data_IF_193177971694
#
_entry.id   IF_193177971694
#
_cell.length_a   1.000
_cell.length_b   1.000
_cell.length_c   1.000
_cell.angle_alpha   90.00
_cell.angle_beta   90.00
_cell.angle_gamma   90.00
#
_symmetry.space_group_name_H-M   'P 1'
#
loop_
_entity.id
_entity.type
_entity.pdbx_description
1 polymer ?
#
# COMPACT_ATOMS: atom_id res chain seq x y z
N UNK A 1 -12.22 15.17 16.26
CA UNK A 1 -12.90 13.85 15.85
C UNK A 1 -13.23 12.55 16.14
N UNK A 2 -13.85 12.11 15.76
CA UNK A 2 -13.79 10.46 16.08
C UNK A 2 -14.14 9.89 14.48
N UNK A 3 -12.74 8.60 14.55
CA UNK A 3 -12.97 7.83 12.98
C UNK A 3 -13.37 6.55 14.00
N UNK A 4 -14.64 5.80 13.24
CA UNK A 4 -14.90 4.04 13.52
C UNK A 4 -15.03 3.98 12.19
N UNK A 5 -14.17 2.70 12.14
CA UNK A 5 -13.98 1.99 10.91
C UNK A 5 -14.05 0.13 11.33
N UNK A 6 -14.50 -0.49 10.60
CA UNK A 6 -14.64 -1.95 11.37
C UNK A 6 -14.84 -1.87 12.74
N UNK A 7 -15.48 -1.62 13.20
CA UNK A 7 -15.93 -1.50 14.76
C UNK A 7 -14.93 -1.16 15.88
N UNK A 8 -13.69 -0.25 15.01
CA UNK A 8 -12.60 0.29 16.33
C UNK A 8 -13.09 1.62 15.82
N UNK A 9 -13.05 2.45 17.11
CA UNK A 9 -13.24 3.76 16.62
C UNK A 9 -11.76 4.21 17.88
N UNK A 10 -11.20 5.19 16.95
CA UNK A 10 -10.74 6.09 17.49
C UNK A 10 -10.77 7.37 17.80
N UNK A 11 -10.05 8.23 18.63
CA UNK A 11 -10.19 9.70 18.59
C UNK A 11 -8.91 10.31 18.22
N UNK A 12 -8.84 11.56 17.33
CA UNK A 12 -7.69 11.80 16.78
C UNK A 12 -7.65 13.23 18.07
N UNK A 13 -6.51 13.02 18.79
CA UNK A 13 -6.08 14.07 19.44
C UNK A 13 -6.25 15.69 19.61
N UNK A 14 -6.33 16.10 19.72
CA UNK A 14 -6.75 17.82 19.78
C UNK A 14 -5.59 18.21 19.42
N UNK A 15 -4.36 18.20 19.36
CA UNK A 15 -3.08 18.85 19.17
C UNK A 15 -2.99 18.50 17.58
N UNK A 16 -3.85 17.27 16.78
CA UNK A 16 -3.68 16.93 15.26
C UNK A 16 -4.91 17.61 15.21
N UNK A 17 -6.04 18.09 15.33
CA UNK A 17 -6.94 18.97 14.85
C UNK A 17 -6.95 19.17 13.55
N UNK A 18 -5.62 19.64 13.34
CA UNK A 18 -5.31 20.21 11.88
C UNK A 18 -5.09 18.99 10.67
N UNK A 19 -5.23 17.54 10.94
CA UNK A 19 -4.97 16.59 10.14
C UNK A 19 -6.78 16.77 10.10
N UNK A 20 -7.37 16.92 10.36
CA UNK A 20 -9.21 16.35 10.32
C UNK A 20 -9.46 16.28 9.14
N UNK A 21 -9.20 17.18 8.19
CA UNK A 21 -9.33 16.99 6.19
C UNK A 21 -9.09 15.75 5.67
N UNK A 22 -7.53 15.89 5.87
CA UNK A 22 -7.13 14.73 5.73
C UNK A 22 -7.57 13.23 6.09
N UNK A 23 -7.68 12.99 7.50
CA UNK A 23 -8.04 11.88 7.93
C UNK A 23 -9.63 11.71 7.15
N UNK A 24 -10.14 12.58 7.25
CA UNK A 24 -11.78 12.54 6.33
C UNK A 24 -11.25 11.88 5.40
N UNK A 25 -10.17 12.39 4.34
CA UNK A 25 -9.70 11.56 2.84
C UNK A 25 -9.66 10.24 3.45
N UNK A 26 -8.32 9.98 3.82
CA UNK A 26 -8.18 8.69 4.25
C UNK A 26 -9.55 7.58 4.50
N UNK A 27 -10.14 8.12 5.06
CA UNK A 27 -11.21 7.57 6.04
C UNK A 27 -12.27 7.07 4.60
N UNK A 28 -12.56 7.91 3.59
CA UNK A 28 -12.61 7.53 1.98
C UNK A 28 -12.55 6.38 1.38
N UNK A 29 -11.24 6.78 1.60
CA UNK A 29 -9.89 5.98 0.68
C UNK A 29 -10.18 4.92 0.99
N UNK A 30 -9.94 4.30 2.39
CA UNK A 30 -10.37 3.10 3.56
C UNK A 30 -11.47 2.40 3.08
N UNK A 31 -12.45 3.09 2.79
CA UNK A 31 -14.09 2.43 2.23
C UNK A 31 -13.92 1.74 0.84
N UNK A 32 -13.37 2.77 0.04
CA UNK A 32 -13.56 2.31 -1.30
C UNK A 32 -13.16 1.03 -1.81
N UNK A 33 -11.55 1.01 -1.11
CA UNK A 33 -10.49 0.23 -1.12
C UNK A 33 -11.03 -1.34 -0.05
N UNK A 34 -11.77 -1.18 1.20
CA UNK A 34 -12.09 -2.30 1.61
C UNK A 34 -13.25 -2.82 0.39
N UNK A 35 -14.47 -1.97 0.05
CA UNK A 35 -15.43 -2.15 -0.65
C UNK A 35 -15.19 -3.04 -1.82
N UNK A 36 -13.80 -2.88 -2.66
CA UNK A 36 -13.77 -3.71 -3.67
C UNK A 36 -12.74 -5.12 -3.59
N UNK A 37 -12.17 -5.00 -1.95
CA UNK A 37 -11.73 -6.21 -1.52
C UNK A 37 -12.87 -7.37 -1.19
N UNK A 38 -13.94 -6.91 -0.85
CA UNK A 38 -15.28 -7.34 -0.90
C UNK A 38 -15.88 -7.73 -1.96
N UNK A 39 -15.85 -7.27 -2.95
CA UNK A 39 -16.45 -7.55 -4.46
C UNK A 39 -15.43 -9.24 -4.61
N UNK A 40 -17.11 -10.00 -4.64
CA UNK A 40 -16.64 -11.22 -5.11
C UNK A 40 -16.15 -11.46 -6.50
N UNK A 41 -16.08 -10.44 -7.23
CA UNK A 41 -15.45 -10.56 -8.30
C UNK A 41 -13.77 -10.52 -8.03
N UNK A 42 -13.61 -9.43 -6.92
CA UNK A 42 -12.31 -9.93 -6.84
C UNK A 42 -11.42 -10.93 -6.38
N UNK A 43 -11.72 -12.09 -5.54
CA UNK A 43 -11.52 -13.24 -5.56
C UNK A 43 -11.69 -14.27 -6.76
N UNK A 44 -12.73 -14.09 -7.00
CA UNK A 44 -12.76 -14.95 -8.80
C UNK A 44 -12.39 -13.84 -9.63
N UNK A 45 -11.86 -13.16 -9.62
CA UNK A 45 -10.95 -12.68 -10.69
C UNK A 45 -12.10 -12.00 -12.04
N UNK A 46 -13.12 -12.13 -11.67
CA UNK A 46 -14.46 -11.73 -12.37
C UNK A 46 -14.13 -10.18 -13.35
N UNK A 47 -14.12 -9.97 -14.22
CA UNK A 47 -14.50 -8.54 -14.71
C UNK A 47 -12.54 -7.91 -14.69
N UNK A 48 -11.97 -8.60 -13.97
CA UNK A 48 -10.43 -8.66 -14.23
C UNK A 48 -9.43 -8.80 -15.38
N UNK A 49 -8.39 -8.17 -15.78
CA UNK A 49 -7.98 -8.41 -17.02
C UNK A 49 -6.50 -8.56 -16.44
N UNK A 50 -5.51 -10.16 -16.36
CA UNK A 50 -4.04 -10.03 -16.48
C UNK A 50 -3.62 -9.09 -16.97
N UNK A 51 -2.84 -8.41 -16.82
CA UNK A 51 -1.79 -7.83 -17.10
C UNK A 51 -0.13 -8.25 -17.07
N UNK A 52 0.00 -8.73 -16.44
CA UNK A 52 1.33 -9.61 -16.01
C UNK A 52 1.82 -10.37 -15.59
N UNK A 53 2.58 -11.75 -15.90
CA UNK A 53 2.97 -12.78 -14.81
C UNK A 53 4.33 -13.48 -15.22
N UNK A 54 4.74 -13.58 -13.77
CA UNK A 54 6.01 -14.22 -13.91
C UNK A 54 5.76 -15.65 -13.14
N UNK A 55 7.59 -16.10 -12.39
CA UNK A 55 7.51 -16.72 -11.43
C UNK A 55 6.83 -16.34 -10.23
N UNK A 56 6.96 -15.35 -9.29
CA UNK A 56 6.53 -14.41 -8.56
C UNK A 56 5.11 -14.62 -8.29
N UNK A 57 4.60 -14.10 -9.24
CA UNK A 57 3.03 -13.92 -9.47
C UNK A 57 2.89 -13.51 -10.41
N UNK A 58 1.34 -12.86 -10.40
CA UNK A 58 0.04 -12.34 -11.22
C UNK A 58 -0.19 -10.89 -11.16
N UNK A 59 0.00 -9.82 -12.17
CA UNK A 59 -0.96 -8.68 -11.77
C UNK A 59 -1.98 -8.70 -12.51
N UNK A 60 -3.18 -8.31 -11.97
CA UNK A 60 -4.56 -7.69 -12.61
C UNK A 60 -4.90 -6.63 -12.47
N UNK A 61 -5.68 -6.51 -13.44
CA UNK A 61 -6.31 -4.86 -13.71
C UNK A 61 -7.69 -4.47 -14.09
N UNK A 62 -8.46 -3.43 -13.47
CA UNK A 62 -9.70 -3.24 -13.82
C UNK A 62 -10.11 -1.65 -14.09
N UNK A 63 -10.66 -1.02 -14.87
CA UNK A 63 -11.22 -0.10 -14.34
C UNK A 63 -12.21 0.35 -13.63
N UNK A 64 -11.56 1.59 -12.37
CA UNK A 64 -12.79 2.01 -11.69
C UNK A 64 -12.92 3.60 -11.86
N UNK A 65 -13.99 4.30 -11.42
CA UNK A 65 -13.84 5.75 -11.28
C UNK A 65 -12.79 6.71 -11.27
N UNK A 66 -11.68 6.01 -10.60
CA UNK A 66 -10.52 6.83 -10.16
C UNK A 66 -9.20 6.53 -11.83
N UNK A 67 -9.75 5.54 -12.35
CA UNK A 67 -8.57 5.33 -13.26
C UNK A 67 -8.55 3.53 -13.65
N UNK A 68 -7.29 3.03 -13.84
CA UNK A 68 -7.10 1.65 -13.30
C UNK A 68 -6.71 1.51 -12.38
N UNK A 69 -7.20 0.20 -11.40
CA UNK A 69 -6.16 -0.12 -10.67
C UNK A 69 -6.13 -1.58 -10.78
N UNK A 70 -5.06 -1.43 -9.86
CA UNK A 70 -3.91 -3.21 -10.59
C UNK A 70 -3.99 -3.81 -8.89
N UNK A 71 -3.84 -5.02 -9.25
CA UNK A 71 -3.86 -6.00 -8.13
C UNK A 71 -3.22 -7.65 -8.04
N UNK A 72 -2.74 -7.67 -7.10
CA UNK A 72 -1.91 -9.09 -7.17
C UNK A 72 -2.19 -9.47 -5.71
N UNK A 73 -1.76 -10.88 -5.84
CA UNK A 73 -2.26 -11.91 -5.25
C UNK A 73 -1.06 -12.77 -4.84
N UNK A 74 -0.12 -13.12 -3.44
CA UNK A 74 1.14 -14.06 -3.83
C UNK A 74 1.15 -14.24 -2.07
N UNK A 75 1.97 -15.21 -2.02
CA UNK A 75 2.58 -15.77 -0.56
C UNK A 75 3.82 -15.46 0.08
N UNK A 76 3.87 -14.94 1.36
CA UNK A 76 5.35 -14.87 1.59
C UNK A 76 5.69 -15.43 2.91
N UNK A 77 6.73 -15.93 2.46
CA UNK A 77 7.49 -17.11 3.83
C UNK A 77 8.01 -16.24 5.14
N UNK A 78 6.49 -15.86 6.23
CA UNK A 78 6.98 -15.00 7.21
C UNK A 78 5.36 -14.98 7.99
N UNK A 79 5.19 -15.06 8.89
CA UNK A 79 4.17 -15.26 9.92
C UNK A 79 3.45 -13.83 9.97
N UNK A 80 2.60 -13.71 9.81
CA UNK A 80 1.30 -12.73 9.69
C UNK A 80 1.76 -11.23 10.86
N UNK A 81 2.19 -11.53 11.63
CA UNK A 81 2.46 -10.83 12.67
C UNK A 81 3.63 -10.38 12.43
N UNK A 82 4.87 -10.85 12.17
CA UNK A 82 6.05 -10.36 12.26
C UNK A 82 6.16 -9.59 10.56
N UNK A 83 4.81 -9.55 9.85
CA UNK A 83 5.03 -9.18 8.12
C UNK A 83 4.47 -7.55 9.05
N UNK A 84 3.06 -7.70 9.72
CA UNK A 84 2.60 -6.97 9.88
C UNK A 84 3.23 -5.74 10.90
N UNK A 85 4.23 -6.19 12.20
CA UNK A 85 5.27 -5.49 12.59
C UNK A 85 6.11 -4.83 11.64
N UNK A 86 6.83 -5.21 10.64
CA UNK A 86 7.72 -4.50 9.37
C UNK A 86 6.86 -3.48 8.68
N UNK A 87 5.94 -4.19 8.00
CA UNK A 87 4.92 -3.14 7.02
C UNK A 87 4.44 -2.08 7.61
N UNK A 88 4.22 -2.07 8.98
CA UNK A 88 2.99 -1.45 9.53
C UNK A 88 4.20 -0.44 10.37
N UNK A 89 5.05 -0.85 11.15
CA UNK A 89 5.34 0.16 12.40
C UNK A 89 6.58 0.49 11.78
N UNK A 90 7.25 -0.04 11.37
CA UNK A 90 8.76 0.37 9.96
C UNK A 90 8.55 0.81 8.60
N UNK A 91 8.00 1.41 8.26
CA UNK A 91 7.61 1.86 7.14
C UNK A 91 8.43 2.68 6.55
N UNK A 92 9.90 3.23 7.26
CA UNK A 92 11.11 3.77 7.00
C UNK A 92 12.25 3.12 6.57
N UNK A 93 11.89 1.50 7.33
CA UNK A 93 13.12 0.74 6.59
C UNK A 93 13.10 0.30 5.15
N UNK A 94 11.64 0.64 4.72
CA UNK A 94 11.69 -0.01 3.42
C UNK A 94 12.46 0.50 2.47
N UNK A 95 12.85 1.28 2.57
CA UNK A 95 14.08 1.44 1.30
C UNK A 95 15.64 0.59 1.43
N UNK A 96 15.01 -0.07 2.73
CA UNK A 96 16.70 -1.10 3.12
C UNK A 96 16.55 -2.30 2.09
N UNK A 97 15.36 -2.18 1.57
CA UNK A 97 15.26 -3.85 0.98
C UNK A 97 14.45 -3.86 -0.49
N UNK A 98 13.46 -2.86 -0.69
CA UNK A 98 12.36 -2.44 -1.94
C UNK A 98 13.20 -1.51 -2.79
N UNK A 99 14.38 -1.78 -3.91
CA UNK A 99 14.66 -0.87 -4.96
C UNK A 99 13.78 -0.22 -5.55
N UNK A 100 12.83 -0.22 -5.64
CA UNK A 100 11.97 1.16 -5.62
C UNK A 100 11.51 2.26 -5.04
N UNK A 101 11.75 2.09 -3.28
CA UNK A 101 11.73 3.39 -2.72
C UNK A 101 13.05 3.58 -2.31
N UNK A 102 13.11 5.11 -2.58
CA UNK A 102 14.25 5.66 -2.38
C UNK A 102 14.46 6.41 -1.04
N UNK A 103 13.19 6.78 -0.50
CA UNK A 103 12.89 7.03 0.92
C UNK A 103 11.82 6.75 1.52
N UNK A 104 11.52 6.81 2.60
CA UNK A 104 10.12 6.78 3.28
C UNK A 104 10.22 7.37 4.53
N UNK A 105 9.61 8.11 4.93
CA UNK A 105 9.82 9.04 6.38
C UNK A 105 8.04 9.17 6.63
N UNK A 106 8.13 8.90 8.07
CA UNK A 106 6.57 9.35 8.57
C UNK A 106 6.60 10.70 8.76
N UNK A 107 5.47 11.16 8.62
CA UNK A 107 5.51 12.62 9.00
C UNK A 107 4.67 12.71 10.19
N UNK A 108 3.75 12.07 10.18
CA UNK A 108 3.08 12.23 11.82
C UNK A 108 2.30 11.14 12.18
N UNK A 109 2.45 10.76 13.04
CA UNK A 109 1.57 9.45 13.63
C UNK A 109 -0.04 10.22 14.23
N UNK A 110 -0.63 9.69 13.96
CA UNK A 110 -2.11 10.41 14.40
C UNK A 110 -2.63 9.31 15.75
N UNK A 111 -2.92 8.43 15.16
CA UNK A 111 -2.88 7.09 16.06
C UNK A 111 -2.06 5.42 16.08
N UNK A 112 -2.16 4.75 16.37
CA UNK A 112 -1.60 3.58 16.22
C UNK A 112 -1.92 3.06 14.70
N UNK A 113 -3.04 3.22 14.42
CA UNK A 113 -3.84 2.24 13.25
C UNK A 113 -3.70 3.62 12.06
N UNK A 114 -3.44 4.99 12.10
CA UNK A 114 -3.46 5.76 11.47
C UNK A 114 -2.22 7.26 11.52
N UNK A 115 -1.75 6.70 10.11
CA UNK A 115 -0.54 8.03 10.36
C UNK A 115 0.12 8.23 8.42
N UNK A 116 0.51 9.30 8.72
CA UNK A 116 0.70 9.80 7.24
C UNK A 116 2.19 9.64 6.99
N UNK A 117 3.14 8.92 5.80
CA UNK A 117 4.13 8.99 5.51
C UNK A 117 4.26 10.02 3.84
N UNK A 118 5.80 10.14 4.15
CA UNK A 118 5.94 10.83 2.92
C UNK A 118 7.21 10.24 2.31
N UNK A 119 7.03 9.41 0.89
CA UNK A 119 7.75 8.43 0.48
C UNK A 119 7.98 9.00 -1.06
N UNK A 120 8.95 8.46 -1.45
CA UNK A 120 9.80 8.39 -3.04
C UNK A 120 10.50 7.07 -3.65
N UNK A 121 10.20 6.91 -5.05
CA UNK A 121 10.93 6.13 -5.86
C UNK A 121 11.82 6.47 -6.83
N UNK A 122 13.12 6.39 -7.12
CA UNK A 122 13.76 6.68 -8.07
C UNK A 122 13.31 6.12 -9.45
N UNK A 123 13.82 6.98 -10.62
CA UNK A 123 13.45 6.63 -11.95
C UNK A 123 13.03 5.09 -12.42
N UNK A 124 11.90 4.80 -12.46
CA UNK A 124 11.47 3.73 -13.36
C UNK A 124 11.58 3.77 -15.03
N UNK A 125 12.60 3.15 -15.57
CA UNK A 125 12.63 3.26 -17.53
C UNK A 125 12.44 4.41 -17.68
N UNK A 126 11.40 4.80 -18.52
CA UNK A 126 11.46 6.54 -18.74
C UNK A 126 10.28 7.50 -18.43
N UNK A 127 10.38 6.94 -16.74
CA UNK A 127 9.48 7.52 -16.05
C UNK A 127 10.26 8.23 -14.88
N UNK A 128 10.00 9.32 -14.42
CA UNK A 128 11.18 10.15 -13.61
C UNK A 128 10.55 9.74 -12.43
N UNK A 129 11.38 10.38 -10.78
CA UNK A 129 10.92 10.12 -10.19
C UNK A 129 9.66 10.62 -9.23
N UNK A 130 8.80 9.47 -8.40
CA UNK A 130 7.97 10.45 -7.88
C UNK A 130 8.06 10.27 -6.43
N UNK A 131 7.92 11.35 -5.70
CA UNK A 131 7.06 11.20 -4.12
C UNK A 131 5.39 11.18 -4.38
N UNK A 132 5.46 11.12 -2.99
CA UNK A 132 4.07 10.26 -2.37
C UNK A 132 4.04 11.05 -0.91
N UNK A 133 3.04 11.55 -0.97
CA UNK A 133 2.25 11.79 0.96
C UNK A 133 0.94 11.08 0.92
N UNK A 134 1.06 10.29 1.48
CA UNK A 134 -0.42 8.94 2.00
C UNK A 134 -0.26 9.37 3.21
N UNK A 135 -1.43 8.84 3.22
CA UNK A 135 -2.42 8.73 4.47
C UNK A 135 -2.81 7.46 4.90
N UNK A 136 -2.25 6.28 5.60
CA UNK A 136 -2.01 5.12 6.13
C UNK A 136 -3.30 5.05 7.04
N UNK A 137 -4.15 4.21 6.74
CA UNK A 137 -4.69 3.33 7.67
C UNK A 137 -4.52 1.92 8.07
N UNK A 138 -4.73 1.15 8.90
CA UNK A 138 -4.71 0.25 9.27
C UNK A 138 -6.08 -0.49 9.97
N UNK A 139 -6.64 -1.58 9.75
CA UNK A 139 -7.66 -2.21 10.26
C UNK A 139 -7.59 -3.43 10.76
N UNK A 140 -8.18 -4.42 11.51
CA UNK A 140 -8.00 -5.50 11.35
C UNK A 140 -9.47 -6.33 11.89
N UNK A 141 -10.30 -7.32 11.01
CA UNK A 141 -11.26 -7.89 11.31
C UNK A 141 -11.30 -9.32 11.04
N UNK A 142 -12.13 -10.07 11.80
CA UNK A 142 -11.88 -11.94 11.80
C UNK A 142 -10.26 -12.44 11.14
N UNK A 143 -9.16 -12.18 11.47
CA UNK A 143 -7.97 -12.30 11.63
C UNK A 143 -7.36 -11.65 10.30
N UNK A 144 -8.40 -10.95 9.47
CA UNK A 144 -7.52 -9.95 8.34
C UNK A 144 -7.29 -9.33 8.79
N UNK A 145 -6.18 -8.55 8.36
CA UNK A 145 -5.26 -7.53 8.27
C UNK A 145 -5.85 -6.46 6.97
N UNK A 146 -6.68 -5.28 7.15
CA UNK A 146 -6.80 -4.35 5.62
C UNK A 146 -5.49 -3.33 6.14
N UNK A 147 -5.09 -2.82 5.23
CA UNK A 147 -4.31 -1.32 4.74
C UNK A 147 -4.70 -0.66 3.69
N UNK A 148 -5.06 0.81 3.80
CA UNK A 148 -5.67 1.82 2.93
C UNK A 148 -4.09 2.74 2.99
N UNK A 149 -3.97 3.08 1.89
CA UNK A 149 -3.19 4.18 1.31
C UNK A 149 -3.85 4.90 0.71
N UNK A 150 -4.06 6.83 0.70
CA UNK A 150 -4.91 7.45 0.08
C UNK A 150 -3.95 9.11 -0.12
N UNK A 151 -3.89 9.47 -1.24
CA UNK A 151 -2.78 10.86 -1.21
C UNK A 151 -3.28 11.76 -0.35
N UNK A 152 -2.85 12.65 0.67
CA UNK A 152 -3.64 13.61 1.03
C UNK A 152 -2.63 15.15 1.01
N UNK A 153 -3.15 16.02 1.15
CA UNK A 153 -2.78 17.22 1.78
C UNK A 153 -2.65 17.10 3.33
N UNK A 154 -1.56 17.61 4.00
CA UNK A 154 -1.06 17.77 5.67
C UNK A 154 -0.39 18.90 5.49
N UNK A 155 -0.26 19.72 7.23
CA UNK A 155 0.61 20.32 7.32
C UNK A 155 2.23 20.03 7.13
N UNK A 156 3.31 20.61 7.03
CA UNK A 156 5.06 20.33 7.29
C UNK A 156 5.40 19.44 5.65
N UNK A 157 4.12 19.37 5.15
CA UNK A 157 4.18 18.36 3.62
C UNK A 157 5.52 19.22 3.06
N UNK A 158 6.52 18.17 2.97
CA UNK A 158 7.81 18.69 1.95
C UNK A 158 7.55 18.81 0.64
N UNK A 159 8.29 20.25 -0.23
CA UNK A 159 8.35 20.16 -1.67
C UNK A 159 8.83 19.12 -2.35
N UNK A 160 8.24 18.37 -3.44
CA UNK A 160 8.78 17.36 -4.07
C UNK A 160 10.14 17.76 -4.96
N UNK A 161 10.67 18.83 -4.80
CA UNK A 161 12.03 19.19 -5.16
C UNK A 161 12.36 18.86 -6.57
N UNK A 162 12.99 17.86 -7.60
CA UNK A 162 12.98 17.44 -8.69
C UNK A 162 12.14 16.67 -9.16
N UNK A 163 11.02 16.17 -8.20
CA UNK A 163 10.31 15.05 -8.68
C UNK A 163 8.78 15.61 -9.04
N UNK A 164 7.77 14.56 -9.67
CA UNK A 164 6.90 14.78 -9.83
C UNK A 164 5.96 14.39 -8.28
N UNK A 165 4.92 15.19 -7.76
CA UNK A 165 4.04 14.36 -6.86
C UNK A 165 3.17 13.78 -7.60
N UNK A 166 3.63 12.42 -7.56
CA UNK A 166 2.38 11.91 -7.77
C UNK A 166 0.68 11.60 -6.70
N UNK A 167 -0.21 10.86 -7.48
CA UNK A 167 -1.56 11.14 -6.56
C UNK A 167 -2.17 9.38 -6.29
N UNK A 168 -1.90 8.81 -4.92
CA UNK A 168 -2.50 7.70 -5.13
C UNK A 168 -4.20 7.96 -4.42
N UNK A 169 -4.22 7.46 -5.46
CA UNK A 169 -6.24 7.15 -5.15
C UNK A 169 -6.67 6.12 -3.78
N UNK A 170 -6.25 4.97 -4.84
CA UNK A 170 -6.35 3.53 -3.82
C UNK A 170 -4.84 3.22 -3.48
N UNK A 171 -4.71 2.89 -2.35
CA UNK A 171 -3.35 1.89 -2.16
C UNK A 171 -3.65 0.99 -0.97
N UNK A 172 -2.59 -0.19 -1.12
CA UNK A 172 -3.00 -0.87 0.19
C UNK A 172 -2.40 -2.10 0.03
N UNK A 173 -3.11 -3.49 1.22
CA UNK A 173 -3.45 -4.27 0.79
C UNK A 173 -4.37 -4.80 1.81
N UNK A 174 -4.77 -6.71 1.51
CA UNK A 174 -5.28 -7.76 2.31
C UNK A 174 -3.84 -8.57 2.74
N UNK A 175 -3.69 -9.06 4.28
CA UNK A 175 -3.16 -9.67 4.94
C UNK A 175 -3.78 -10.73 5.88
N UNK A 176 -3.30 -11.93 5.37
CA UNK A 176 -4.16 -13.16 6.20
C UNK A 176 -3.05 -14.04 6.42
N UNK A 177 -3.41 -15.29 7.37
CA UNK A 177 -2.62 -16.20 7.80
C UNK A 177 -2.68 -17.03 6.58
N UNK A 178 -2.00 -17.94 6.21
CA UNK A 178 -1.92 -19.09 4.97
C UNK A 178 -2.85 -19.75 5.76
N UNK A 179 -3.72 -20.29 4.97
CA UNK A 179 -5.02 -21.68 5.79
C UNK A 179 -4.36 -23.01 6.12
N UNK A 180 -3.05 -23.50 5.54
CA UNK A 180 -2.50 -24.66 6.14
C UNK A 180 -1.03 -24.66 6.42
N UNK A 181 -1.48 -23.37 6.82
CA UNK A 181 0.86 -23.07 7.32
C UNK A 181 0.78 -21.80 8.09
N UNK A 182 0.39 -21.92 9.05
CA UNK A 182 0.21 -20.20 9.69
C UNK A 182 2.01 -19.63 10.23
N UNK A 183 2.99 -20.15 9.71
CA UNK A 183 3.99 -19.41 9.66
C UNK A 183 4.33 -18.80 7.93
N UNK A 184 2.91 -18.76 7.45
CA UNK A 184 3.15 -17.99 6.08
C UNK A 184 2.42 -16.95 5.91
N UNK A 185 1.59 -16.02 5.37
CA UNK A 185 0.88 -15.08 5.08
C UNK A 185 0.80 -14.85 3.40
N UNK A 186 -0.77 -14.95 3.50
CA UNK A 186 -1.06 -14.37 2.04
C UNK A 186 -1.37 -12.71 1.79
N UNK A 187 -0.67 -12.36 1.05
CA UNK A 187 -0.46 -10.85 0.53
C UNK A 187 -1.58 -10.63 -0.73
N UNK A 188 -2.83 -9.52 -0.65
CA UNK A 188 -3.46 -9.38 -1.59
C UNK A 188 -3.05 -7.35 -1.73
N UNK A 189 -2.28 -7.13 -2.50
CA UNK A 189 -1.99 -5.85 -3.04
C UNK A 189 -2.91 -5.00 -3.80
N UNK A 190 -3.35 -3.89 -3.80
CA UNK A 190 -3.88 -2.92 -4.81
C UNK A 190 -3.29 -1.62 -4.75
N UNK A 191 -3.47 -1.04 -5.91
CA UNK A 191 -2.86 0.30 -6.36
C UNK A 191 -3.61 1.31 -7.60
N UNK A 192 -3.88 1.89 -7.27
CA UNK A 192 -4.73 3.02 -8.53
C UNK A 192 -4.24 4.24 -7.88
N UNK A 193 -2.89 4.62 -9.20
CA UNK A 193 -2.02 5.83 -9.00
C UNK A 193 -2.38 6.27 -10.21
N UNK A 194 -2.02 7.96 -10.13
CA UNK A 194 -2.11 8.91 -11.36
C UNK A 194 -0.62 9.66 -10.79
N UNK A 195 0.27 9.12 -11.50
CA UNK A 195 1.74 9.43 -11.52
C UNK A 195 1.86 10.79 -12.18
N UNK A 196 0.69 11.37 -12.54
CA UNK A 196 0.96 13.09 -13.07
C UNK A 196 1.82 13.24 -13.92
N UNK A 197 2.11 14.14 -14.77
CA UNK A 197 3.31 14.97 -15.52
C UNK A 197 2.72 14.23 -17.17
N UNK A 198 3.80 14.49 -18.14
CA UNK A 198 3.66 14.10 -19.70
C UNK A 198 3.23 13.15 -19.98
N UNK A 199 3.70 11.77 -18.95
CA UNK A 199 3.93 10.84 -19.41
C UNK A 199 2.33 10.17 -20.19
N UNK A 200 2.31 9.44 -20.94
CA UNK A 200 1.26 8.59 -21.37
C UNK A 200 0.51 7.96 -20.92
N UNK A 201 -0.39 7.68 -20.66
CA UNK A 201 -1.25 6.70 -19.65
C UNK A 201 -0.79 5.36 -20.01
N UNK A 202 -0.79 4.58 -21.41
CA UNK A 202 -0.43 3.60 -21.92
C UNK A 202 0.77 2.83 -21.43
N UNK A 203 2.20 3.88 -21.34
CA UNK A 203 3.33 3.60 -20.67
C UNK A 203 2.81 3.41 -19.54
N UNK A 204 2.37 4.15 -18.48
CA UNK A 204 2.35 4.25 -17.24
C UNK A 204 1.51 2.61 -16.87
N UNK A 205 0.58 2.42 -17.74
CA UNK A 205 0.06 0.64 -17.35
C UNK A 205 0.41 0.07 -17.87
N UNK A 206 1.58 0.16 -18.82
CA UNK A 206 2.52 -0.87 -19.22
C UNK A 206 3.93 -1.35 -18.05
N UNK A 207 4.32 -0.07 -17.72
CA UNK A 207 5.07 -0.07 -16.22
C UNK A 207 4.76 -0.37 -15.42
N UNK A 208 3.18 -0.49 -15.03
CA UNK A 208 2.77 -0.97 -13.50
C UNK A 208 3.18 -2.25 -13.54
N UNK A 209 2.36 -2.74 -14.44
CA UNK A 209 2.51 -4.66 -14.23
C UNK A 209 3.84 -5.07 -13.91
N UNK A 210 4.85 -4.54 -14.77
CA UNK A 210 6.99 -4.84 -14.19
C UNK A 210 6.69 -4.54 -12.94
N UNK A 211 6.47 -3.13 -12.52
CA UNK A 211 6.71 -2.55 -11.15
C UNK A 211 5.97 -4.15 -10.10
N UNK A 212 4.82 -4.10 -9.93
CA UNK A 212 4.14 -4.80 -9.24
C UNK A 212 4.86 -5.79 -9.07
N UNK A 213 5.22 -6.82 -10.30
CA UNK A 213 5.82 -8.13 -10.29
C UNK A 213 7.31 -8.13 -9.72
N UNK A 214 8.04 -6.77 -9.21
CA UNK A 214 9.12 -7.00 -8.85
C UNK A 214 8.93 -6.56 -7.36
N UNK A 215 7.93 -5.68 -7.11
CA UNK A 215 7.13 -5.50 -6.10
C UNK A 215 6.97 -7.05 -4.97
N UNK A 216 6.25 -7.91 -5.54
CA UNK A 216 6.08 -9.14 -5.55
C UNK A 216 8.03 -9.84 -5.04
N UNK A 217 8.75 -10.12 -6.08
CA UNK A 217 9.77 -10.72 -5.98
C UNK A 217 10.30 -9.96 -4.45
N UNK A 218 10.61 -8.57 -3.82
CA UNK A 218 10.93 -7.94 -3.42
C UNK A 218 10.68 -8.12 -1.89
N UNK A 219 9.04 -8.71 -1.71
CA UNK A 219 8.73 -8.69 -0.19
C UNK A 219 8.62 -10.05 -0.25
N UNK A 220 8.66 -11.28 -0.97
CA UNK A 220 9.29 -12.58 -0.80
C UNK A 220 10.67 -12.79 -0.73
N UNK A 221 11.26 -12.23 -1.07
CA UNK A 221 13.18 -11.91 -0.41
C UNK A 221 13.25 -11.22 0.74
N UNK A 222 12.70 -10.20 1.17
CA UNK A 222 12.56 -9.47 2.53
C UNK A 222 11.45 -10.28 3.37
N UNK A 223 10.71 -11.13 3.54
CA UNK A 223 10.50 -12.33 4.05
C UNK A 223 10.48 -13.47 4.40
N UNK A 224 11.57 -13.98 3.83
CA UNK A 224 12.48 -15.12 4.51
C UNK A 224 13.61 -14.21 5.36
N UNK A 225 14.22 -13.14 4.81
CA UNK A 225 15.10 -12.09 5.88
C UNK A 225 14.50 -11.74 7.25
N UNK A 226 13.24 -11.55 7.20
CA UNK A 226 12.67 -11.63 8.29
C UNK A 226 12.26 -12.57 9.18
N UNK A 227 12.11 -13.71 9.15
CA UNK A 227 11.98 -14.88 9.18
C UNK A 227 13.06 -15.66 9.86
N UNK A 228 14.18 -15.65 9.34
CA UNK A 228 15.81 -15.68 9.82
C UNK A 228 16.22 -15.02 10.38
N UNK A 229 15.66 -13.61 10.89
CA UNK A 229 16.24 -12.79 11.58
C UNK A 229 14.96 -13.03 12.98
N UNK A 230 13.55 -13.54 12.57
CA UNK A 230 13.31 -14.13 13.82
C UNK A 230 13.69 -14.98 14.29
N UNK A 231 13.87 -16.22 13.90
CA UNK A 231 14.77 -17.46 14.10
C UNK A 231 16.11 -17.60 14.96
N UNK A 232 16.73 -16.47 14.82
CA UNK A 232 18.04 -16.73 15.05
C UNK A 232 18.49 -15.19 16.35
N UNK A 233 16.50 -15.17 16.81
CA UNK A 233 17.03 -14.51 18.02
C UNK A 233 15.71 -15.01 19.46
#
# INVERSE_FOLDING_TARGET
MSVELLDVREQIPDHLKEYEEAVSKGVSGFHEMFSLFQDPGFEARTGWKKEAENHCGSVYSRQIKHGKVFCAKFVVDVDLETLMHDNWKQPEKMPEWNTHVEFCNVLVHITENINIVHYGNGPVLMVSGRDFVSMRIKREVDGVVYTSGKSVDAPGVPKPGDRVRAHINLGGGKFRKHPEDDEKTIVEIMHCIDFRGMVPKSVIYSVMGKMMLKDIEEHQIHAKDLKSKKNSN
#
